data_IF_440915550264
#
_entry.id   IF_440915550264
#
_cell.length_a   1.000
_cell.length_b   1.000
_cell.length_c   1.000
_cell.angle_alpha   90.00
_cell.angle_beta   90.00
_cell.angle_gamma   90.00
#
_symmetry.space_group_name_H-M   'P 1'
#
loop_
_entity.id
_entity.type
_entity.pdbx_description
1 polymer ?
#
# COMPACT_ATOMS: atom_id res chain seq x y z
N UNK A 1 -1.90 -20.85 -1.93
CA UNK A 1 -2.33 -19.31 -1.12
C UNK A 1 -2.44 -17.97 -1.92
N UNK A 2 -3.81 -17.66 -1.87
CA UNK A 2 -3.93 -16.28 -2.58
C UNK A 2 -3.37 -15.33 -1.67
N UNK A 3 -3.17 -14.58 -2.55
CA UNK A 3 -2.05 -13.08 -2.31
C UNK A 3 -3.08 -12.40 -2.08
N UNK A 4 -3.55 -11.48 -0.88
CA UNK A 4 -4.20 -10.36 -0.43
C UNK A 4 -3.49 -9.40 -0.31
N UNK A 5 -3.93 -8.10 -1.25
CA UNK A 5 -3.34 -6.88 -1.20
C UNK A 5 -3.54 -6.05 -0.86
N UNK A 6 -3.85 -5.66 0.47
CA UNK A 6 -4.45 -3.94 0.78
C UNK A 6 -3.84 -2.69 -0.15
N UNK A 7 -4.80 -2.04 -0.85
CA UNK A 7 -4.27 -0.74 -1.05
C UNK A 7 -4.76 0.39 0.07
N UNK A 8 -4.05 1.77 -0.07
CA UNK A 8 -4.56 2.43 1.21
C UNK A 8 -3.97 3.68 0.89
N UNK A 9 -4.97 4.43 1.26
CA UNK A 9 -4.28 6.27 1.15
C UNK A 9 -4.05 6.71 2.63
N UNK A 10 -4.31 6.28 3.47
CA UNK A 10 -4.15 6.40 4.65
C UNK A 10 -3.40 5.70 5.62
N UNK A 11 -2.65 6.00 6.64
CA UNK A 11 -1.81 5.45 7.87
C UNK A 11 -2.30 3.99 8.10
N UNK A 12 -3.93 4.52 8.39
CA UNK A 12 -4.97 3.28 9.15
C UNK A 12 -5.03 2.51 8.22
N UNK A 13 -5.05 2.51 6.71
CA UNK A 13 -5.00 1.26 6.08
C UNK A 13 -3.94 0.30 5.65
N UNK A 14 -2.51 1.09 5.93
CA UNK A 14 -1.66 0.41 6.38
C UNK A 14 -1.48 -0.49 7.20
N UNK A 15 -1.56 0.33 8.59
CA UNK A 15 -2.05 -0.91 9.87
C UNK A 15 -2.94 -1.73 9.52
N UNK A 16 -4.08 -1.60 9.42
CA UNK A 16 -4.70 -2.64 9.09
C UNK A 16 -4.45 -3.88 8.37
N UNK A 17 -3.83 -3.60 7.63
CA UNK A 17 -3.12 -4.70 6.33
C UNK A 17 -2.10 -4.98 6.95
N UNK A 18 -1.10 -4.84 7.72
CA UNK A 18 -0.15 -5.10 8.51
C UNK A 18 -0.68 -6.16 9.51
N UNK A 19 -1.71 -5.48 10.62
CA UNK A 19 -2.54 -6.18 11.33
C UNK A 19 -3.08 -7.92 10.90
N UNK A 20 -3.13 -7.83 9.88
CA UNK A 20 -4.09 -8.95 8.97
C UNK A 20 -3.26 -9.76 8.47
N UNK A 21 -1.94 -9.60 8.15
CA UNK A 21 -0.78 -10.11 7.87
C UNK A 21 -0.82 -10.21 6.19
N UNK A 22 -1.29 -9.05 5.92
CA UNK A 22 -1.53 -9.30 3.96
C UNK A 22 -0.35 -8.45 3.54
N UNK A 23 -0.22 -8.23 2.08
CA UNK A 23 0.70 -6.84 1.66
C UNK A 23 -0.08 -5.36 1.58
N UNK A 24 0.73 -4.69 1.90
CA UNK A 24 -0.03 -3.33 1.64
C UNK A 24 0.70 -2.37 0.62
N UNK A 25 -0.06 -1.91 0.15
CA UNK A 25 0.29 -1.24 -0.93
C UNK A 25 -0.15 0.47 -0.90
N UNK A 26 0.64 1.88 -0.25
CA UNK A 26 0.42 2.97 0.16
C UNK A 26 0.71 3.88 -1.42
N UNK A 27 -0.47 4.34 -1.34
CA UNK A 27 -1.01 5.25 -2.76
C UNK A 27 -0.79 6.65 -2.18
N UNK A 28 -0.28 7.59 -2.52
CA UNK A 28 0.47 9.14 -2.20
C UNK A 28 -0.53 10.33 -2.70
N UNK A 29 -1.30 9.67 -3.38
CA UNK A 29 -2.51 10.94 -4.29
C UNK A 29 -3.88 10.92 -3.02
N UNK A 30 -3.76 10.18 -1.85
CA UNK A 30 -4.94 10.55 -0.64
C UNK A 30 -4.42 11.14 -0.03
N UNK A 31 -5.60 11.07 1.66
CA UNK A 31 -4.90 12.13 2.24
C UNK A 31 -4.02 12.36 3.25
N UNK A 32 -3.29 11.02 3.50
CA UNK A 32 -1.68 11.10 3.98
C UNK A 32 -0.66 11.38 3.19
N UNK A 33 -0.20 12.25 4.01
CA UNK A 33 1.35 12.50 3.69
C UNK A 33 2.40 11.26 3.21
N UNK A 34 2.97 11.50 2.50
CA UNK A 34 3.73 10.16 2.17
C UNK A 34 4.93 9.78 3.17
N UNK A 35 5.01 10.79 4.36
CA UNK A 35 6.41 10.69 5.45
C UNK A 35 5.15 10.04 6.70
N UNK A 36 3.78 9.74 6.60
CA UNK A 36 3.31 8.74 7.31
C UNK A 36 3.16 7.99 6.97
N UNK A 37 2.77 7.60 5.66
CA UNK A 37 3.01 6.02 4.69
C UNK A 37 4.03 5.45 4.85
N UNK A 38 5.07 6.46 4.85
CA UNK A 38 6.70 5.74 5.31
C UNK A 38 6.71 5.09 6.48
N UNK A 39 6.02 5.94 7.13
CA UNK A 39 6.10 5.15 8.73
C UNK A 39 5.65 4.37 9.36
N UNK A 40 4.86 3.33 8.65
CA UNK A 40 4.11 2.65 8.59
C UNK A 40 4.55 1.11 7.90
N UNK A 41 5.52 1.22 7.73
CA UNK A 41 6.38 0.36 6.37
C UNK A 41 5.58 -0.56 5.47
N UNK A 42 4.87 0.07 4.31
CA UNK A 42 3.97 -0.40 3.66
C UNK A 42 4.97 -1.23 2.84
N UNK A 43 4.59 -2.20 2.14
CA UNK A 43 5.05 -2.84 1.40
C UNK A 43 6.03 -2.52 -0.09
N UNK A 44 4.45 -1.38 -0.67
CA UNK A 44 5.30 -0.67 -1.70
C UNK A 44 4.64 0.30 -1.46
N UNK A 45 5.21 1.61 -2.18
CA UNK A 45 4.40 3.08 -1.93
C UNK A 45 4.61 3.32 -3.52
N UNK A 46 3.24 3.60 -4.20
CA UNK A 46 3.29 3.71 -5.55
C UNK A 46 2.72 5.42 -5.46
N UNK A 47 3.06 6.60 -6.37
CA UNK A 47 2.68 7.52 -6.84
C UNK A 47 1.60 7.93 -8.07
N UNK A 48 1.62 7.05 -8.50
CA UNK A 48 0.66 7.48 -9.94
C UNK A 48 0.20 5.87 -10.11
N UNK A 49 -1.30 5.97 -10.90
CA UNK A 49 -2.23 4.47 -11.23
C UNK A 49 -1.09 3.76 -12.25
N UNK A 50 -0.65 4.21 -13.10
CA UNK A 50 0.40 3.58 -13.81
C UNK A 50 1.41 2.39 -12.85
N UNK A 51 2.05 3.00 -11.83
CA UNK A 51 3.01 2.40 -11.00
C UNK A 51 2.07 1.51 -10.08
N UNK A 52 0.98 1.80 -10.16
CA UNK A 52 0.09 1.18 -9.19
C UNK A 52 -0.32 -0.52 -9.83
N UNK A 53 -0.46 -0.33 -10.76
CA UNK A 53 -0.92 -1.13 -11.84
C UNK A 53 0.38 -2.38 -12.10
N UNK A 54 1.41 -1.52 -12.37
CA UNK A 54 2.72 -2.27 -12.45
C UNK A 54 3.15 -3.25 -10.95
N UNK A 55 2.81 -2.57 -10.18
CA UNK A 55 3.08 -3.03 -8.93
C UNK A 55 2.30 -4.61 -8.46
N UNK A 56 1.32 -3.76 -8.62
CA UNK A 56 -0.10 -5.31 -8.92
C UNK A 56 0.54 -6.35 -9.59
N UNK A 57 1.03 -5.89 -10.94
CA UNK A 57 1.02 -7.10 -11.82
C UNK A 57 2.94 -8.12 -11.24
N UNK A 58 3.36 -7.20 -10.93
CA UNK A 58 4.64 -7.68 -10.06
C UNK A 58 4.65 -8.93 -9.00
N UNK A 59 2.94 -8.14 -8.06
CA UNK A 59 3.25 -9.41 -7.23
C UNK A 59 1.78 -10.21 -7.34
N UNK A 60 1.74 -10.40 -8.85
CA UNK A 60 0.60 -11.21 -8.87
C UNK A 60 1.08 -12.79 -9.63
#
# INVERSE_FOLDING_TARGET
>A
MDEIVMIGDTEHDIKLGKAAGVRTIAVTWGAAPLERLEAYKPDAIVRTMEALKTKLDELA
#
